data_IF_939265473802
#
_entry.id   IF_939265473802
#
_cell.length_a   1.000
_cell.length_b   1.000
_cell.length_c   1.000
_cell.angle_alpha   90.00
_cell.angle_beta   90.00
_cell.angle_gamma   90.00
#
_symmetry.space_group_name_H-M   'P 1'
#
loop_
_entity.id
_entity.type
_entity.pdbx_description
1 polymer ?
#
# COMPACT_ATOMS: atom_id res chain seq x y z
N UNK A 1 -22.89 3.24 -1.48
CA UNK A 1 -22.40 3.32 -0.25
C UNK A 1 -23.26 4.55 0.46
N UNK A 2 -22.87 4.10 2.15
CA UNK A 2 -24.18 4.30 3.27
C UNK A 2 -23.58 5.31 3.51
N UNK A 3 -24.24 6.42 4.40
CA UNK A 3 -23.64 8.52 4.38
C UNK A 3 -22.68 7.34 5.90
N UNK A 4 -22.51 6.56 6.66
CA UNK A 4 -21.22 6.38 7.46
C UNK A 4 -19.72 5.20 6.90
N UNK A 5 -19.71 5.12 5.70
CA UNK A 5 -18.76 4.59 5.08
C UNK A 5 -17.13 5.80 5.26
N UNK A 6 -16.67 4.78 5.97
CA UNK A 6 -15.12 5.17 6.33
C UNK A 6 -13.92 5.89 4.70
N UNK A 7 -13.64 7.08 5.58
CA UNK A 7 -13.06 7.86 3.98
C UNK A 7 -11.49 7.57 4.17
N UNK A 8 -11.34 6.74 2.54
CA UNK A 8 -10.12 5.77 2.46
C UNK A 8 -9.54 7.13 1.77
N UNK A 9 -8.08 7.41 2.18
CA UNK A 9 -7.59 8.19 1.22
C UNK A 9 -6.72 7.13 0.07
N UNK A 10 -6.76 7.41 -1.02
CA UNK A 10 -5.86 6.86 -1.67
C UNK A 10 -4.53 8.03 -2.67
N UNK A 11 -3.18 7.80 -2.51
CA UNK A 11 -2.43 8.67 -3.24
C UNK A 11 -2.13 8.31 -4.59
N UNK A 12 -2.66 9.44 -5.40
CA UNK A 12 -2.53 9.17 -7.02
C UNK A 12 -0.75 8.96 -7.69
N UNK A 13 -0.76 8.46 -8.61
CA UNK A 13 0.55 8.28 -9.30
C UNK A 13 0.40 9.64 -10.20
N UNK A 14 1.34 10.28 -10.81
CA UNK A 14 1.73 11.56 -11.90
C UNK A 14 2.47 10.79 -12.90
N UNK A 15 1.52 10.80 -13.55
CA UNK A 15 2.09 10.18 -15.04
C UNK A 15 1.42 10.82 -16.54
N UNK A 16 1.97 11.14 -17.31
CA UNK A 16 1.38 11.87 -18.35
C UNK A 16 0.42 10.76 -19.35
N UNK A 17 -0.84 11.58 -19.52
CA UNK A 17 -2.24 10.75 -20.13
C UNK A 17 -2.22 11.42 -21.57
N UNK A 18 -2.57 11.21 -22.39
CA UNK A 18 -3.02 11.44 -23.88
C UNK A 18 -4.62 11.21 -23.92
N UNK A 19 -5.49 11.88 -23.80
CA UNK A 19 -6.83 11.88 -24.07
C UNK A 19 -7.23 13.37 -25.24
N UNK A 20 -8.17 12.42 -26.35
CA UNK A 20 -8.49 13.11 -27.32
C UNK A 20 -7.16 14.15 -28.40
N UNK A 21 -7.73 15.10 -28.21
CA UNK A 21 -6.44 16.27 -28.75
C UNK A 21 -5.20 16.62 -27.92
N UNK A 22 -5.08 16.23 -26.43
CA UNK A 22 -4.21 16.42 -25.66
C UNK A 22 -3.39 15.26 -25.53
N UNK A 23 -1.80 15.56 -25.62
CA UNK A 23 -0.71 14.53 -25.60
C UNK A 23 -0.03 14.92 -24.61
N UNK A 24 0.30 13.83 -23.75
CA UNK A 24 1.14 13.54 -22.77
C UNK A 24 0.96 14.59 -21.54
N UNK A 25 -0.31 15.24 -21.09
CA UNK A 25 -0.45 16.00 -20.18
C UNK A 25 -0.47 15.40 -18.68
N UNK A 26 0.55 16.37 -18.25
CA UNK A 26 0.63 15.64 -16.47
C UNK A 26 -0.87 15.38 -15.88
N UNK A 27 -0.92 14.09 -15.53
CA UNK A 27 -2.03 14.31 -14.70
C UNK A 27 -2.10 13.20 -13.80
N UNK A 28 -2.84 13.53 -12.15
CA UNK A 28 -3.35 12.38 -11.38
C UNK A 28 -3.68 11.98 -10.92
N UNK A 29 -3.45 11.04 -11.15
CA UNK A 29 -4.57 9.27 -11.14
C UNK A 29 -3.98 7.94 -10.99
N UNK A 30 -4.92 7.01 -10.92
CA UNK A 30 -4.69 5.84 -10.43
C UNK A 30 -5.73 5.08 -11.32
N UNK A 31 -5.17 3.35 -11.81
CA UNK A 31 -6.28 2.89 -12.48
C UNK A 31 -7.30 2.62 -11.79
N UNK A 32 -8.95 2.58 -11.76
CA UNK A 32 -9.92 2.35 -11.33
C UNK A 32 -9.74 1.44 -10.39
N UNK A 33 -9.08 0.39 -10.75
CA UNK A 33 -9.47 -0.54 -10.05
C UNK A 33 -9.13 -0.38 -8.11
N UNK A 34 -8.38 -0.09 -8.10
CA UNK A 34 -7.76 0.48 -6.25
C UNK A 34 -9.29 1.06 -5.77
N UNK A 35 -9.78 2.24 -6.58
CA UNK A 35 -11.50 2.57 -6.49
C UNK A 35 -12.25 1.79 -5.84
N UNK A 36 -12.50 1.00 -6.80
CA UNK A 36 -13.81 0.02 -7.14
C UNK A 36 -13.41 -0.55 -6.27
N UNK A 37 -12.31 -1.26 -5.80
CA UNK A 37 -11.84 -2.45 -4.50
C UNK A 37 -12.38 -2.09 -3.08
N UNK A 38 -12.13 -0.65 -3.08
CA UNK A 38 -12.51 0.52 -1.89
C UNK A 38 -13.81 0.34 -1.88
N UNK A 39 -14.82 0.79 -2.87
CA UNK A 39 -16.70 0.97 -2.85
C UNK A 39 -16.66 -0.14 -2.79
N UNK A 40 -16.34 -1.63 -3.30
CA UNK A 40 -16.28 -3.03 -3.13
C UNK A 40 -16.73 -3.29 -1.59
N UNK A 41 -15.43 -3.20 -1.12
CA UNK A 41 -15.60 -3.36 0.76
C UNK A 41 -16.47 -2.38 1.58
N UNK A 42 -16.67 -1.38 0.92
CA UNK A 42 -17.77 -0.76 1.64
C UNK A 42 -16.91 0.84 2.29
N UNK A 43 -15.87 1.15 1.75
CA UNK A 43 -15.27 2.77 2.03
C UNK A 43 -15.37 3.28 1.14
N UNK A 44 -15.23 4.67 1.46
CA UNK A 44 -15.10 5.80 0.40
C UNK A 44 -14.31 6.36 0.34
N UNK A 45 -13.48 6.09 -1.27
CA UNK A 45 -12.36 6.50 -1.94
C UNK A 45 -11.88 7.81 -1.81
N UNK A 46 -11.06 8.61 -1.64
CA UNK A 46 -10.59 9.66 -1.71
C UNK A 46 -9.54 9.73 -2.21
N UNK A 47 -9.20 10.53 -3.73
CA UNK A 47 -8.02 10.33 -4.26
C UNK A 47 -7.08 11.49 -3.69
N UNK A 48 -5.75 11.71 -3.51
CA UNK A 48 -4.92 12.57 -2.89
C UNK A 48 -4.11 12.81 -3.84
N UNK A 49 -3.67 14.01 -4.80
CA UNK A 49 -2.93 14.03 -6.36
C UNK A 49 -1.40 14.18 -4.98
N UNK A 50 -0.23 13.48 -5.74
CA UNK A 50 1.43 13.59 -4.91
C UNK A 50 1.53 15.24 -5.17
N UNK A 51 1.79 15.66 -3.77
CA UNK A 51 2.04 17.42 -3.91
C UNK A 51 3.42 17.38 -2.96
N UNK A 52 3.90 18.43 -3.04
CA UNK A 52 5.19 18.91 -2.56
C UNK A 52 4.82 18.75 -0.87
N UNK A 53 5.31 18.07 -0.11
CA UNK A 53 4.98 17.54 1.64
C UNK A 53 5.69 18.87 2.30
N UNK A 54 4.23 20.02 3.44
CA UNK A 54 4.28 20.31 4.48
C UNK A 54 4.10 19.49 5.39
N UNK A 55 4.57 19.73 6.63
CA UNK A 55 4.01 18.83 7.44
C UNK A 55 2.70 19.06 8.17
N UNK A 56 2.18 20.40 7.71
CA UNK A 56 0.87 21.03 8.55
C UNK A 56 0.02 20.07 7.71
N UNK A 57 0.66 19.99 6.44
CA UNK A 57 -0.72 19.36 5.17
C UNK A 57 -0.81 18.47 5.43
N UNK A 58 0.44 17.39 6.13
CA UNK A 58 0.27 15.64 6.31
C UNK A 58 -0.50 15.73 7.20
N UNK A 59 -0.42 16.41 7.89
CA UNK A 59 -1.19 16.73 9.68
C UNK A 59 -2.53 16.83 8.95
N UNK A 60 -3.36 17.64 8.28
CA UNK A 60 -4.69 17.82 8.06
C UNK A 60 -5.24 16.77 7.57
N UNK A 61 -4.72 15.45 6.65
CA UNK A 61 -4.56 14.55 5.80
C UNK A 61 -4.96 13.75 6.71
N UNK A 62 -3.89 13.26 7.76
CA UNK A 62 -4.48 12.45 9.05
C UNK A 62 -5.64 12.36 9.68
N UNK A 63 -5.70 13.83 9.97
CA UNK A 63 -7.15 13.82 10.79
C UNK A 63 -8.46 13.97 9.70
N UNK A 64 -8.05 14.34 8.33
CA UNK A 64 -9.68 13.95 7.98
C UNK A 64 -9.73 12.38 7.27
N UNK A 65 -8.58 11.65 7.12
CA UNK A 65 -9.11 10.18 6.72
C UNK A 65 -9.20 9.36 7.68
N UNK A 66 -9.81 8.24 7.82
CA UNK A 66 -10.66 6.96 8.86
C UNK A 66 -9.20 5.83 8.13
N UNK A 67 -8.71 6.02 6.89
CA UNK A 67 -7.54 5.03 6.35
C UNK A 67 -6.89 5.64 5.30
N UNK A 68 -6.20 4.82 5.16
CA UNK A 68 -4.65 4.83 3.57
C UNK A 68 -4.62 3.82 2.99
N UNK A 69 -5.10 4.03 1.65
CA UNK A 69 -4.60 3.16 0.82
C UNK A 69 -3.41 3.59 0.05
N UNK A 70 -1.81 2.83 0.29
CA UNK A 70 -0.82 3.61 -0.38
C UNK A 70 -0.67 2.10 -2.13
N UNK A 71 -1.34 2.67 -3.10
CA UNK A 71 -0.86 1.79 -4.55
C UNK A 71 0.26 1.59 -4.95
N UNK A 72 -0.37 0.46 -5.52
CA UNK A 72 1.51 0.37 -6.86
C UNK A 72 1.40 1.31 -7.65
N UNK A 73 2.63 1.38 -8.52
CA UNK A 73 3.59 2.24 -8.95
C UNK A 73 4.46 2.00 -9.57
N UNK A 74 5.25 3.70 -10.05
CA UNK A 74 7.06 3.42 -10.48
C UNK A 74 7.12 3.59 -8.87
N UNK A 75 9.25 2.69 -9.41
CA UNK A 75 9.91 2.59 -8.48
C UNK A 75 10.01 4.27 -7.59
N UNK A 76 10.67 3.66 -6.05
CA UNK A 76 10.99 4.50 -5.18
C UNK A 76 12.07 4.98 -5.31
N UNK A 77 12.41 5.78 -5.43
CA UNK A 77 13.78 6.84 -5.44
C UNK A 77 14.44 6.24 -4.37
N UNK A 78 15.33 5.57 -4.94
CA UNK A 78 16.55 4.86 -4.10
C UNK A 78 17.30 5.57 -3.45
N UNK A 79 17.96 7.08 -2.92
CA UNK A 79 18.56 7.86 -2.26
C UNK A 79 17.46 7.75 -1.31
N UNK A 80 16.33 7.53 -0.83
CA UNK A 80 15.38 7.70 -0.15
C UNK A 80 15.75 6.86 1.39
N UNK A 81 15.91 5.81 1.10
CA UNK A 81 16.49 4.02 1.34
C UNK A 81 17.98 4.25 1.78
N UNK A 82 18.87 5.34 1.51
CA UNK A 82 20.21 4.86 1.16
C UNK A 82 21.01 4.13 0.48
N UNK A 83 20.42 4.03 -1.01
CA UNK A 83 20.88 3.44 -1.99
C UNK A 83 21.21 4.48 -3.33
N UNK A 84 22.42 4.10 -3.97
CA UNK A 84 22.03 4.12 -5.31
C UNK A 84 21.12 3.87 -6.43
N UNK A 85 20.22 4.09 -7.30
CA UNK A 85 19.90 3.91 -8.09
C UNK A 85 20.44 2.51 -9.33
N UNK A 86 19.38 1.33 -9.34
CA UNK A 86 19.66 -0.02 -10.04
C UNK A 86 19.64 0.81 -11.50
N UNK A 87 20.36 0.90 -12.55
CA UNK A 87 19.70 0.64 -14.26
C UNK A 87 18.89 0.56 -14.79
N UNK A 88 18.33 -0.48 -13.90
CA UNK A 88 16.73 -0.86 -14.40
C UNK A 88 15.57 -0.48 -13.74
N UNK A 89 15.80 0.70 -12.71
CA UNK A 89 14.55 1.80 -12.13
C UNK A 89 14.05 2.25 -12.85
N UNK A 90 12.61 2.08 -12.52
CA UNK A 90 11.66 3.24 -13.42
C UNK A 90 11.73 4.57 -12.47
N UNK A 91 11.66 5.68 -13.47
CA UNK A 91 12.17 7.02 -13.10
C UNK A 91 11.22 7.63 -11.51
N UNK A 92 11.43 7.54 -10.51
CA UNK A 92 10.75 8.11 -9.22
C UNK A 92 9.70 8.91 -9.23
N UNK A 93 8.78 9.23 -8.97
CA UNK A 93 7.72 10.29 -8.13
C UNK A 93 8.13 10.69 -6.77
N UNK A 94 9.27 11.66 -6.68
CA UNK A 94 9.92 11.74 -5.44
C UNK A 94 8.52 12.87 -4.59
N UNK A 95 7.99 13.20 -4.61
CA UNK A 95 6.89 14.18 -4.11
C UNK A 95 5.89 12.95 -3.47
N UNK A 96 5.31 12.02 -4.23
CA UNK A 96 4.94 10.83 -3.54
C UNK A 96 5.43 9.98 -2.84
N UNK A 97 6.38 9.92 -2.90
CA UNK A 97 7.43 9.34 -2.16
C UNK A 97 7.57 9.36 -0.75
N UNK A 98 7.63 10.79 -0.74
CA UNK A 98 8.17 11.96 0.63
C UNK A 98 6.62 11.70 1.14
N UNK A 99 5.33 12.38 0.48
CA UNK A 99 4.10 12.10 1.05
C UNK A 99 3.75 11.15 1.86
N UNK A 100 3.66 10.09 0.79
CA UNK A 100 3.27 8.51 1.43
C UNK A 100 4.45 8.03 2.55
N UNK A 101 5.53 8.37 2.73
CA UNK A 101 6.33 8.12 3.84
C UNK A 101 5.93 8.95 4.66
N UNK A 102 5.30 10.09 5.14
CA UNK A 102 5.06 10.71 5.65
C UNK A 102 3.95 10.44 6.47
N UNK A 103 3.18 10.00 5.88
CA UNK A 103 1.69 9.30 5.62
C UNK A 103 2.03 8.00 6.31
N UNK A 104 2.52 7.11 6.06
CA UNK A 104 2.85 6.13 6.36
C UNK A 104 3.22 5.88 8.27
N UNK A 105 4.23 6.78 8.82
CA UNK A 105 4.88 6.85 9.53
C UNK A 105 3.36 8.14 10.29
N UNK A 106 2.97 8.87 10.04
CA UNK A 106 1.71 9.34 10.70
C UNK A 106 0.66 8.18 11.24
N UNK A 107 0.77 7.80 10.35
CA UNK A 107 -0.64 6.73 10.31
C UNK A 107 -0.60 5.73 11.40
N UNK A 108 0.66 5.03 11.39
CA UNK A 108 1.28 3.89 12.55
C UNK A 108 1.15 5.02 13.98
N UNK A 109 2.11 5.98 13.98
CA UNK A 109 1.96 7.17 15.59
C UNK A 109 0.48 6.93 15.79
N UNK A 110 -0.66 7.41 14.94
CA UNK A 110 -1.55 7.54 15.19
C UNK A 110 -2.90 6.22 15.76
N UNK A 111 -2.23 5.02 14.98
CA UNK A 111 -3.30 4.17 15.11
C UNK A 111 -3.94 3.70 13.98
N UNK A 112 -3.71 4.46 12.75
CA UNK A 112 -4.84 5.01 11.79
C UNK A 112 -4.32 3.85 10.95
N UNK A 113 -5.30 3.21 10.55
CA UNK A 113 -5.08 2.03 9.63
C UNK A 113 -4.72 2.18 7.95
N UNK A 114 -3.82 1.56 7.71
CA UNK A 114 -3.04 1.61 6.20
C UNK A 114 -2.80 0.20 5.56
N UNK A 115 -2.95 -0.25 4.60
CA UNK A 115 -2.62 -0.65 3.47
C UNK A 115 -1.85 -0.44 2.37
N UNK A 116 -0.73 -0.94 2.27
CA UNK A 116 0.00 -1.11 0.91
C UNK A 116 -0.05 -2.35 0.02
N UNK A 117 -0.25 -2.12 -1.71
CA UNK A 117 -0.08 -2.76 -2.60
C UNK A 117 0.81 -2.51 -3.40
N UNK A 118 1.67 -3.94 -3.59
CA UNK A 118 3.07 -3.72 -4.27
C UNK A 118 4.17 -2.76 -4.06
N UNK A 119 3.76 -1.85 -5.04
CA UNK A 119 5.00 -0.55 -4.40
C UNK A 119 4.41 0.29 -2.66
N UNK A 120 3.24 0.18 -2.61
CA UNK A 120 2.69 0.17 -1.74
C UNK A 120 3.10 -0.31 -0.21
N UNK A 121 3.10 -1.49 -0.46
CA UNK A 121 4.43 -2.57 0.75
C UNK A 121 5.40 -1.86 0.63
N UNK A 122 6.70 -1.79 -0.46
CA UNK A 122 7.84 -1.22 -0.36
C UNK A 122 7.84 0.09 0.31
N UNK A 123 7.29 0.91 0.04
CA UNK A 123 7.04 2.19 0.78
C UNK A 123 6.67 2.11 2.32
N UNK A 124 6.12 1.36 2.90
CA UNK A 124 5.73 1.26 3.96
C UNK A 124 7.71 0.71 4.61
N UNK A 125 7.80 -0.57 3.89
CA UNK A 125 9.00 -0.66 4.33
C UNK A 125 10.13 0.28 4.35
N UNK A 126 10.23 0.89 3.96
CA UNK A 126 11.19 2.23 3.16
C UNK A 126 11.25 3.37 4.30
N UNK A 127 9.82 3.36 4.60
CA UNK A 127 9.55 4.42 5.48
C UNK A 127 9.40 4.39 7.18
N UNK A 128 10.34 3.20 7.43
CA UNK A 128 10.46 2.35 8.16
C UNK A 128 11.77 2.08 8.31
N UNK A 129 12.62 2.17 7.49
CA UNK A 129 14.23 2.68 7.26
C UNK A 129 14.68 1.00 7.23
N UNK A 130 13.59 0.40 6.36
CA UNK A 130 14.12 -1.03 5.31
C UNK A 130 14.53 -0.46 3.92
N UNK A 131 15.32 -1.22 3.54
CA UNK A 131 15.68 -1.56 1.79
C UNK A 131 15.25 -2.65 1.10
N UNK A 132 15.15 -2.07 -0.60
CA UNK A 132 14.84 -2.71 -1.34
C UNK A 132 16.23 -3.29 -2.15
N UNK A 133 15.75 -4.75 -2.73
CA UNK A 133 16.17 -5.33 -3.58
C UNK A 133 15.32 -4.84 -4.87
N UNK A 134 16.17 -3.93 -5.63
CA UNK A 134 15.98 -3.28 -6.78
C UNK A 134 15.92 -3.98 -7.99
N UNK A 135 16.38 -5.00 -8.46
CA UNK A 135 15.59 -5.61 -9.14
C UNK A 135 16.17 -7.35 -9.41
N UNK A 136 14.77 -8.10 -8.63
CA UNK A 136 15.00 -9.78 -8.56
C UNK A 136 15.48 -10.08 -9.19
N UNK A 137 15.49 -10.06 -10.58
CA UNK A 137 15.98 -11.07 -11.71
C UNK A 137 17.64 -10.98 -11.19
N UNK A 138 18.54 -10.23 -10.38
CA UNK A 138 19.64 -10.46 -10.03
C UNK A 138 19.93 -11.21 -9.24
N UNK A 139 18.69 -11.74 -8.71
CA UNK A 139 19.05 -12.91 -7.39
C UNK A 139 18.58 -14.61 -7.68
N UNK A 140 17.28 -14.05 -8.53
CA UNK A 140 15.89 -15.05 -8.64
C UNK A 140 15.80 -14.98 -9.57
N UNK A 141 14.89 -16.35 -10.41
CA UNK A 141 13.91 -16.03 -10.94
C UNK A 141 12.71 -15.10 -11.26
N UNK A 142 12.84 -14.24 -11.93
CA UNK A 142 11.95 -13.19 -11.62
C UNK A 142 10.63 -13.63 -12.72
N UNK A 143 10.75 -14.57 -12.85
CA UNK A 143 9.66 -15.20 -14.28
C UNK A 143 7.50 -15.27 -13.35
N UNK A 144 8.17 -15.52 -11.59
CA UNK A 144 7.14 -15.89 -11.27
C UNK A 144 6.20 -14.62 -10.56
N UNK A 145 7.51 -13.48 -10.62
CA UNK A 145 6.97 -12.11 -9.82
C UNK A 145 6.34 -11.02 -11.18
N UNK A 146 7.19 -11.49 -12.12
CA UNK A 146 6.77 -11.12 -13.45
C UNK A 146 7.44 -11.12 -14.71
N UNK A 147 6.36 -12.32 -15.27
CA UNK A 147 7.09 -12.95 -16.77
C UNK A 147 7.17 -11.67 -17.73
N UNK A 148 6.25 -10.97 -17.77
CA UNK A 148 5.93 -9.83 -19.16
C UNK A 148 5.65 -8.28 -18.48
N UNK A 149 6.27 -7.50 -18.97
CA UNK A 149 5.75 -5.94 -18.42
C UNK A 149 4.20 -6.33 -19.02
N UNK A 150 3.58 -5.23 -18.13
CA UNK A 150 2.01 -4.53 -18.12
C UNK A 150 1.38 -5.89 -18.13
N UNK A 151 1.39 -6.96 -17.70
CA UNK A 151 0.58 -8.12 -17.40
C UNK A 151 0.72 -8.93 -16.24
N UNK A 152 -0.64 -8.87 -15.65
CA UNK A 152 0.23 -9.74 -14.53
C UNK A 152 0.10 -11.15 -14.62
N UNK A 153 0.90 -12.06 -13.77
CA UNK A 153 1.41 -13.77 -13.36
C UNK A 153 0.74 -14.12 -12.51
N UNK A 154 0.59 -15.26 -11.84
CA UNK A 154 0.11 -15.89 -11.26
C UNK A 154 1.30 -16.25 -10.53
N UNK A 155 1.17 -16.55 -8.77
CA UNK A 155 2.27 -17.34 -8.34
C UNK A 155 1.93 -17.46 -7.15
N UNK A 156 2.12 -18.14 -6.11
CA UNK A 156 1.75 -19.01 -4.75
C UNK A 156 2.39 -18.12 -3.42
N UNK A 157 2.11 -18.10 -2.84
CA UNK A 157 2.65 -17.39 -1.50
C UNK A 157 2.10 -17.98 -0.55
N UNK A 158 3.01 -18.12 0.29
CA UNK A 158 2.76 -18.96 1.80
C UNK A 158 2.65 -17.71 2.93
N UNK A 159 1.28 -18.10 4.38
CA UNK A 159 1.06 -17.49 5.15
C UNK A 159 1.88 -17.98 6.30
N UNK A 160 2.41 -16.80 7.00
CA UNK A 160 2.92 -16.87 8.28
C UNK A 160 2.36 -17.41 8.95
N UNK A 161 2.38 -17.94 10.06
CA UNK A 161 2.19 -18.09 11.38
C UNK A 161 2.03 -17.35 12.34
N UNK A 162 1.05 -16.91 13.06
CA UNK A 162 0.92 -16.01 14.42
C UNK A 162 0.99 -14.34 13.44
N UNK A 163 0.54 -14.36 12.40
CA UNK A 163 0.28 -12.97 11.43
C UNK A 163 -1.08 -12.38 11.82
N UNK A 164 -1.20 -10.98 11.63
CA UNK A 164 -2.64 -10.73 10.99
C UNK A 164 -3.29 -11.27 9.73
N UNK A 165 -2.27 -10.86 9.09
CA UNK A 165 -2.78 -12.15 7.33
C UNK A 165 -2.88 -13.25 7.43
N UNK A 166 -2.72 -13.91 8.50
CA UNK A 166 -3.16 -15.41 8.55
C UNK A 166 -4.86 -15.33 9.15
N UNK A 167 -4.87 -14.04 10.56
CA UNK A 167 -6.12 -13.99 10.61
C UNK A 167 -6.96 -14.28 9.53
N UNK A 168 -6.85 -13.07 8.78
CA UNK A 168 -7.63 -12.39 7.75
C UNK A 168 -7.86 -13.45 6.66
N UNK A 169 -7.06 -14.18 6.14
CA UNK A 169 -6.62 -15.13 4.67
C UNK A 169 -6.62 -16.34 5.07
N UNK A 170 -6.49 -17.15 6.54
CA UNK A 170 -6.49 -18.31 7.13
C UNK A 170 -4.74 -18.71 6.40
N UNK A 171 -4.24 -19.84 6.37
CA UNK A 171 -3.11 -20.38 6.32
C UNK A 171 -3.18 -20.99 4.97
N UNK A 172 -2.48 -21.15 4.20
CA UNK A 172 -2.23 -20.62 2.90
C UNK A 172 -1.15 -22.13 2.43
N UNK A 173 -1.48 -22.37 0.96
CA UNK A 173 -1.22 -20.88 0.35
C UNK A 173 -1.68 -20.65 -0.92
N UNK A 174 -1.85 -19.34 -0.83
CA UNK A 174 -3.10 -18.69 -1.97
C UNK A 174 -2.02 -18.37 -3.34
N UNK A 175 -2.99 -18.34 -4.30
CA UNK A 175 -2.58 -17.86 -5.57
C UNK A 175 -2.79 -16.64 -5.78
N UNK A 176 -2.00 -15.55 -6.07
CA UNK A 176 -1.48 -13.87 -6.09
C UNK A 176 -1.50 -13.41 -7.28
N UNK A 177 -2.02 -12.41 -7.69
CA UNK A 177 -1.79 -11.60 -8.85
C UNK A 177 -0.41 -10.58 -8.89
N UNK A 178 0.84 -10.82 -9.48
CA UNK A 178 1.77 -10.77 -9.56
C UNK A 178 2.53 -9.42 -10.98
N UNK A 179 2.82 -8.45 -10.19
CA UNK A 179 3.78 -7.78 -11.54
C UNK A 179 4.39 -6.87 -10.70
N UNK A 180 5.75 -7.42 -10.07
CA UNK A 180 6.84 -6.65 -9.48
C UNK A 180 8.17 -7.15 -10.27
N UNK A 181 9.14 -6.00 -9.87
CA UNK A 181 10.31 -6.76 -10.10
C UNK A 181 11.23 -6.23 -8.93
N UNK A 182 10.95 -5.49 -8.48
CA UNK A 182 11.65 -5.12 -6.54
C UNK A 182 10.99 -5.86 -5.40
N UNK A 183 11.26 -5.90 -4.25
CA UNK A 183 11.11 -6.59 -3.11
C UNK A 183 11.85 -5.94 -1.88
N UNK A 184 11.30 -6.16 -0.87
CA UNK A 184 11.64 -5.76 0.60
C UNK A 184 12.74 -6.93 0.32
N UNK A 185 14.35 -5.44 0.83
CA UNK A 185 15.08 -6.85 1.11
C UNK A 185 15.84 -6.86 2.74
N UNK A 186 15.91 -5.67 3.31
CA UNK A 186 16.03 -5.56 4.84
C UNK A 186 14.01 -5.01 5.41
N UNK A 187 14.06 -5.23 6.17
CA UNK A 187 12.62 -4.91 6.99
C UNK A 187 13.04 -3.74 7.72
N UNK A 188 12.07 -3.04 7.60
CA UNK A 188 11.76 -1.50 8.46
C UNK A 188 11.26 -2.29 10.01
N UNK A 189 12.29 -1.16 10.95
CA UNK A 189 12.02 -1.17 12.21
C UNK A 189 10.40 -1.29 12.53
N UNK A 190 9.96 -2.52 13.35
CA UNK A 190 8.90 -2.75 14.09
C UNK A 190 8.01 -3.43 12.93
N UNK A 191 8.43 -3.74 11.57
CA UNK A 191 7.73 -4.70 10.77
C UNK A 191 8.61 -6.08 10.97
N UNK A 192 7.62 -7.41 10.51
CA UNK A 192 7.48 -8.78 10.20
C UNK A 192 7.03 -9.40 8.85
N UNK A 193 7.46 -9.89 8.16
CA UNK A 193 7.71 -10.61 7.25
C UNK A 193 5.87 -11.12 7.75
N UNK A 194 5.20 -11.20 6.89
CA UNK A 194 3.90 -12.02 7.26
C UNK A 194 2.90 -13.20 5.84
N UNK A 195 3.81 -13.02 4.62
CA UNK A 195 4.08 -13.90 3.51
C UNK A 195 5.20 -13.97 2.66
N UNK A 196 5.58 -15.38 2.38
CA UNK A 196 6.80 -15.39 1.55
C UNK A 196 6.38 -16.57 0.37
N UNK A 197 7.16 -15.63 -0.35
CA UNK A 197 6.78 -16.59 -1.91
C UNK A 197 8.13 -18.04 -1.64
N UNK A 198 7.92 -19.19 -2.51
CA UNK A 198 8.67 -20.47 -2.56
C UNK A 198 10.35 -20.11 -2.30
N UNK A 199 10.54 -19.31 -3.11
CA UNK A 199 12.05 -18.97 -3.18
C UNK A 199 12.56 -17.39 -2.45
N UNK A 200 11.39 -17.43 -1.51
CA UNK A 200 11.83 -16.90 -0.04
C UNK A 200 11.98 -14.89 -0.26
N UNK A 201 11.67 -14.85 -1.62
CA UNK A 201 11.32 -13.39 -1.53
C UNK A 201 9.81 -12.99 0.19
N UNK A 202 10.15 -11.77 0.41
CA UNK A 202 8.94 -11.40 1.40
C UNK A 202 7.44 -10.81 0.64
N UNK A 203 6.43 -11.35 0.34
CA UNK A 203 5.24 -11.10 -0.21
C UNK A 203 4.35 -10.18 0.56
N UNK A 204 4.53 -10.37 1.89
CA UNK A 204 3.67 -9.56 2.45
C UNK A 204 4.38 -8.72 3.76
N UNK A 205 4.02 -7.88 4.32
CA UNK A 205 4.67 -7.61 5.99
C UNK A 205 3.79 -6.93 6.77
N UNK A 206 3.78 -6.73 8.01
CA UNK A 206 3.15 -6.54 9.10
C UNK A 206 3.48 -5.93 10.34
N UNK A 207 2.89 -4.78 10.45
CA UNK A 207 3.37 -4.20 11.97
C UNK A 207 3.52 -5.37 13.27
N UNK A 208 4.67 -5.61 14.14
CA UNK A 208 4.89 -6.22 14.81
C UNK A 208 3.92 -5.71 15.83
N UNK A 209 2.90 -4.83 16.66
CA UNK A 209 1.99 -4.10 17.43
C UNK A 209 0.98 -4.43 17.21
N UNK A 210 -0.70 -3.86 17.71
CA UNK A 210 -1.68 -3.77 17.37
C UNK A 210 -2.08 -3.15 16.43
N UNK A 211 -1.38 -2.34 15.88
CA UNK A 211 -1.80 -1.30 14.65
C UNK A 211 -2.02 -2.10 13.08
N UNK A 212 -3.29 -1.58 12.83
CA UNK A 212 -2.82 -2.08 11.26
C UNK A 212 -2.33 -1.58 10.18
N UNK A 213 -1.49 -2.01 10.35
CA UNK A 213 -0.18 -1.42 9.11
C UNK A 213 0.29 -2.85 8.80
N UNK A 214 -0.53 -3.19 7.06
CA UNK A 214 -0.51 -4.28 6.43
C UNK A 214 0.39 -3.96 5.05
N UNK A 215 1.07 -4.73 4.62
CA UNK A 215 1.76 -4.44 2.85
C UNK A 215 1.24 -5.93 2.40
N UNK A 216 1.18 -6.16 1.20
CA UNK A 216 1.40 -6.99 0.17
C UNK A 216 2.12 -6.78 -0.73
N UNK A 217 3.00 -7.39 -1.87
CA UNK A 217 3.59 -7.70 -2.90
C UNK A 217 3.17 -7.41 -3.90
N UNK A 218 1.52 -8.47 -3.65
CA UNK A 218 0.69 -8.64 -4.81
C UNK A 218 -0.15 -7.24 -5.24
N UNK A 219 -1.55 -7.59 -6.29
CA UNK A 219 -2.49 -6.56 -6.44
C UNK A 219 -3.71 -6.99 -6.31
N UNK A 220 -4.59 -7.18 -4.92
CA UNK A 220 -5.94 -7.28 -4.53
C UNK A 220 -6.78 -7.13 -5.06
N UNK A 221 -6.69 -5.59 -5.34
CA UNK A 221 -7.43 -4.96 -6.20
C UNK A 221 -7.56 -5.21 -7.79
N UNK A 222 -6.82 -6.51 -8.14
CA UNK A 222 -7.01 -6.77 -9.83
C UNK A 222 -7.71 -8.26 -9.90
N UNK A 223 -7.23 -8.80 -8.97
CA UNK A 223 -8.33 -10.37 -8.81
C UNK A 223 -9.21 -9.77 -7.39
N UNK A 224 -10.66 -9.86 -7.59
CA UNK A 224 -11.59 -9.42 -6.69
C UNK A 224 -11.84 -11.00 -5.80
N UNK A 225 -10.84 -12.19 -6.00
CA UNK A 225 -10.95 -13.40 -5.63
C UNK A 225 -11.35 -13.60 -3.97
N UNK A 226 -11.59 -14.33 -3.35
CA UNK A 226 -12.12 -14.54 -2.14
C UNK A 226 -10.87 -13.88 -0.92
N UNK A 227 -9.98 -13.91 -1.45
CA UNK A 227 -8.35 -13.14 -0.73
C UNK A 227 -7.83 -11.78 -0.45
N UNK A 228 -8.31 -11.44 -1.74
CA UNK A 228 -8.59 -10.04 -2.23
C UNK A 228 -9.40 -9.10 -1.12
N UNK A 229 -10.99 -9.64 -1.34
CA UNK A 229 -11.87 -9.31 -0.75
C UNK A 229 -11.84 -9.16 0.63
N UNK A 230 -11.09 -10.31 0.99
CA UNK A 230 -11.30 -10.84 2.69
C UNK A 230 -10.37 -9.17 3.42
N UNK A 231 -9.01 -9.72 2.47
CA UNK A 231 -7.85 -8.36 2.79
C UNK A 231 -8.53 -7.10 2.96
N UNK A 232 -9.48 -6.37 2.01
CA UNK A 232 -9.90 -5.43 1.34
C UNK A 232 -10.97 -5.14 2.92
N UNK A 233 -11.75 -5.81 3.01
CA UNK A 233 -12.57 -5.94 3.96
C UNK A 233 -12.27 -5.93 5.04
N UNK A 234 -11.31 -6.61 5.62
CA UNK A 234 -10.46 -6.49 7.16
C UNK A 234 -10.04 -4.68 7.51
N UNK A 235 -9.49 -4.55 5.95
CA UNK A 235 -9.00 -2.80 6.02
C UNK A 235 -10.28 -2.54 6.41
N UNK A 236 -11.03 -2.32 5.71
CA UNK A 236 -12.41 -1.60 5.94
C UNK A 236 -12.87 -1.34 6.70
N UNK A 237 -13.13 -2.63 7.31
CA UNK A 237 -13.21 -2.92 9.21
C UNK A 237 -12.37 -2.56 10.17
N UNK A 238 -11.36 -2.26 9.84
CA UNK A 238 -10.45 -1.45 10.52
C UNK A 238 -10.45 -0.09 10.84
N UNK A 239 -10.76 0.49 9.70
CA UNK A 239 -10.70 1.90 9.32
C UNK A 239 -12.17 2.34 10.04
N UNK A 240 -13.19 1.56 9.76
CA UNK A 240 -14.31 1.75 10.66
C UNK A 240 -14.55 2.02 12.14
N UNK A 241 -13.44 1.07 12.64
CA UNK A 241 -13.41 0.81 13.91
C UNK A 241 -12.95 2.28 14.52
N UNK A 242 -11.81 2.82 13.46
CA UNK A 242 -10.87 4.14 13.77
C UNK A 242 -12.24 5.07 13.93
N UNK A 243 -12.56 5.19 12.86
CA UNK A 243 -13.99 6.56 12.45
C UNK A 243 -14.60 6.72 13.73
N UNK A 244 -15.14 5.50 14.39
CA UNK A 244 -16.01 4.81 15.27
C UNK A 244 -15.17 5.27 17.00
N UNK A 245 -14.04 5.33 16.92
CA UNK A 245 -13.02 5.64 18.06
C UNK A 245 -12.93 7.56 18.05
N UNK A 246 -12.28 8.14 16.48
CA UNK A 246 -12.36 9.64 16.63
C UNK A 246 -13.31 10.07 16.63
N UNK A 247 -14.75 9.68 16.38
CA UNK A 247 -15.82 10.30 16.77
C UNK A 247 -16.35 10.39 18.07
N UNK A 248 -16.17 9.02 19.10
CA UNK A 248 -16.47 9.53 20.08
C UNK A 248 -15.37 10.18 21.07
N UNK A 249 -13.96 10.27 20.57
CA UNK A 249 -13.38 11.33 21.25
C UNK A 249 -13.68 13.09 20.92
N UNK A 250 -14.36 13.18 19.91
CA UNK A 250 -14.13 14.23 19.23
C UNK A 250 -15.87 14.89 19.91
N UNK A 251 -16.59 13.77 20.56
CA UNK A 251 -17.66 14.03 21.27
C UNK A 251 -17.63 14.32 22.57
N UNK A 252 -16.83 13.60 23.08
CA UNK A 252 -16.63 13.70 24.70
C UNK A 252 -15.59 15.37 24.96
N UNK A 253 -15.19 15.84 23.92
CA UNK A 253 -14.69 17.15 24.40
C UNK A 253 -15.21 18.58 24.21
N UNK A 254 -16.58 18.11 23.59
CA UNK A 254 -17.38 19.05 23.35
C UNK A 254 -18.30 19.28 24.90
N UNK A 255 -18.11 18.44 26.00
CA UNK A 255 -19.49 18.35 27.05
C UNK A 255 -18.07 18.62 28.27
N UNK A 256 -17.07 18.61 28.12
CA UNK A 256 -16.05 19.95 29.18
C UNK A 256 -15.88 21.49 28.52
#
# INVERSE_FOLDING_TARGET
MTADAPLIVVVADRKPVSSGAWVDVPTDGLPTSYLRAVEQAGGCPVLLPPSRVHAEMVERFLEFADGFLLAGGRDIFAGSYGQEPHPLNDAPVVERDRLEAALARGCHNRGIPILGACRGMQLINTAFGGTLEQHLGDRVDMTPHRDRVGAFTAHRVEVLPDTRLQTILGSGPFEIASHHHQAVDRLGAGLRPSAVAPDGVIEALESVDARYVVGVQWHPEERMDPEGEQLLASFIGAARQYQHQKRSESAGLQYV
#
